data_IF_421783188346
#
_entry.id   IF_421783188346
#
_cell.length_a   1.000
_cell.length_b   1.000
_cell.length_c   1.000
_cell.angle_alpha   90.00
_cell.angle_beta   90.00
_cell.angle_gamma   90.00
#
_symmetry.space_group_name_H-M   'P 1'
#
loop_
_entity.id
_entity.type
_entity.pdbx_description
1 polymer ?
#
# COMPACT_ATOMS: atom_id res chain seq x y z
N UNK A 1 -17.19 7.02 -14.48
CA UNK A 1 -18.37 7.90 -15.72
C UNK A 1 -19.47 7.52 -16.19
N UNK A 2 -20.05 8.71 -15.98
CA UNK A 2 -21.57 8.27 -16.47
C UNK A 2 -22.27 8.12 -17.96
N UNK A 3 -21.93 6.80 -18.33
CA UNK A 3 -22.57 6.44 -19.65
C UNK A 3 -24.02 7.06 -20.01
N UNK A 4 -23.43 7.99 -21.06
CA UNK A 4 -25.06 8.29 -21.59
C UNK A 4 -25.83 7.65 -22.42
N UNK A 5 -26.69 7.21 -21.46
CA UNK A 5 -27.66 5.70 -21.92
C UNK A 5 -28.48 6.00 -23.41
N UNK A 6 -28.42 7.09 -23.28
CA UNK A 6 -29.31 8.12 -24.84
C UNK A 6 -28.42 7.60 -25.76
N UNK A 7 -27.25 7.17 -26.14
CA UNK A 7 -26.63 6.93 -27.08
C UNK A 7 -26.99 5.33 -27.55
N UNK A 8 -26.86 4.27 -26.33
CA UNK A 8 -27.17 3.28 -26.27
C UNK A 8 -28.78 2.99 -26.66
N UNK A 9 -29.42 3.36 -25.90
CA UNK A 9 -30.54 3.49 -26.35
C UNK A 9 -31.42 3.71 -27.49
N UNK A 10 -30.88 4.82 -28.11
CA UNK A 10 -31.10 4.87 -29.58
C UNK A 10 -30.56 3.88 -30.33
N UNK A 11 -29.40 2.99 -30.28
CA UNK A 11 -29.11 2.35 -31.69
C UNK A 11 -29.74 1.19 -31.38
N UNK A 12 -30.10 0.74 -30.00
CA UNK A 12 -31.25 -0.42 -29.62
C UNK A 12 -32.37 -0.17 -30.18
N UNK A 13 -33.19 0.85 -30.24
CA UNK A 13 -34.52 1.12 -31.17
C UNK A 13 -33.74 1.13 -32.62
N UNK A 14 -33.14 1.34 -33.07
CA UNK A 14 -32.64 0.97 -34.70
C UNK A 14 -32.28 -0.50 -34.82
N UNK A 15 -32.02 -1.22 -34.01
CA UNK A 15 -32.02 -2.31 -33.74
C UNK A 15 -33.50 -3.34 -33.89
N UNK A 16 -34.15 -2.70 -33.26
CA UNK A 16 -35.43 -2.61 -33.09
C UNK A 16 -36.48 -2.84 -33.90
N UNK A 17 -35.75 -1.53 -34.97
CA UNK A 17 -36.64 -1.25 -36.09
C UNK A 17 -36.07 -2.06 -37.18
N UNK A 18 -35.06 -2.63 -37.71
CA UNK A 18 -34.50 -3.51 -38.22
C UNK A 18 -35.39 -5.64 -37.94
N UNK A 19 -35.69 -5.07 -37.05
CA UNK A 19 -36.72 -6.47 -37.01
C UNK A 19 -37.76 -6.63 -37.41
N UNK A 20 -38.17 -5.11 -37.75
CA UNK A 20 -39.46 -5.70 -38.47
C UNK A 20 -39.78 -6.22 -39.20
N UNK A 21 -39.22 -6.56 -40.18
CA UNK A 21 -39.05 -7.20 -41.65
C UNK A 21 -38.55 -8.80 -41.16
N UNK A 22 -39.79 -9.79 -41.52
CA UNK A 22 -40.06 -11.00 -41.03
C UNK A 22 -38.70 -12.18 -41.68
N UNK A 23 -38.86 -12.94 -41.03
CA UNK A 23 -37.72 -14.38 -41.21
C UNK A 23 -36.22 -14.17 -40.67
N UNK A 24 -35.76 -12.85 -40.70
CA UNK A 24 -34.76 -12.36 -39.71
C UNK A 24 -35.17 -12.13 -38.63
N UNK A 25 -36.34 -11.61 -37.83
CA UNK A 25 -36.87 -10.90 -37.21
C UNK A 25 -36.63 -11.87 -35.52
N UNK A 26 -36.59 -13.42 -35.34
CA UNK A 26 -36.34 -14.63 -34.17
C UNK A 26 -34.80 -13.96 -34.06
N UNK A 27 -33.64 -14.17 -34.73
CA UNK A 27 -32.72 -14.35 -35.05
C UNK A 27 -31.97 -12.65 -34.88
N UNK A 28 -32.68 -11.67 -35.07
CA UNK A 28 -32.15 -10.04 -35.20
C UNK A 28 -33.26 -10.21 -33.41
N UNK A 29 -34.07 -10.36 -32.77
CA UNK A 29 -34.25 -10.19 -31.70
C UNK A 29 -33.19 -11.24 -30.60
N UNK A 30 -33.16 -12.69 -30.95
CA UNK A 30 -32.02 -12.89 -29.79
C UNK A 30 -30.52 -12.42 -29.91
N UNK A 31 -30.18 -12.02 -31.10
CA UNK A 31 -28.82 -10.79 -31.33
C UNK A 31 -29.39 -10.05 -30.61
N UNK A 32 -30.52 -8.99 -30.09
CA UNK A 32 -30.36 -7.73 -29.84
C UNK A 32 -30.31 -8.05 -28.65
N UNK A 33 -30.79 -9.31 -27.73
CA UNK A 33 -31.27 -10.04 -26.65
C UNK A 33 -29.84 -10.09 -26.13
N UNK A 34 -28.82 -10.90 -26.40
CA UNK A 34 -27.60 -11.33 -26.35
C UNK A 34 -26.56 -10.02 -26.41
N UNK A 35 -27.05 -8.88 -27.09
CA UNK A 35 -25.95 -8.01 -26.96
C UNK A 35 -26.89 -7.12 -25.97
N UNK A 36 -27.45 -7.17 -25.53
CA UNK A 36 -27.91 -6.51 -24.29
C UNK A 36 -27.73 -7.20 -22.83
N UNK A 37 -27.72 -8.46 -22.85
CA UNK A 37 -26.78 -8.82 -21.79
C UNK A 37 -25.33 -9.19 -21.43
N UNK A 38 -24.84 -9.13 -22.85
CA UNK A 38 -23.69 -8.94 -22.85
C UNK A 38 -22.77 -7.28 -22.40
N UNK A 39 -24.09 -6.27 -22.70
CA UNK A 39 -23.62 -5.21 -22.36
C UNK A 39 -23.89 -5.28 -20.78
N UNK A 40 -24.73 -5.32 -20.17
CA UNK A 40 -25.24 -5.69 -19.17
C UNK A 40 -23.90 -6.01 -17.96
N UNK A 41 -23.25 -6.95 -19.05
CA UNK A 41 -22.46 -8.03 -17.68
C UNK A 41 -20.57 -7.29 -18.22
N UNK A 42 -20.65 -6.66 -19.25
CA UNK A 42 -19.18 -5.55 -19.56
C UNK A 42 -19.09 -4.69 -18.76
N UNK A 43 -20.77 -3.80 -18.19
CA UNK A 43 -20.65 -2.43 -17.52
C UNK A 43 -20.58 -3.16 -16.33
N UNK A 44 -21.15 -4.33 -15.32
CA UNK A 44 -20.76 -4.60 -14.38
C UNK A 44 -19.52 -4.67 -14.22
N UNK A 45 -18.63 -5.67 -15.12
CA UNK A 45 -17.36 -6.43 -15.37
C UNK A 45 -16.10 -4.90 -15.18
N UNK A 46 -16.39 -4.12 -15.47
CA UNK A 46 -15.67 -2.77 -15.85
C UNK A 46 -16.14 -1.73 -14.93
N UNK A 47 -17.07 -1.69 -14.28
CA UNK A 47 -17.56 -1.36 -13.00
C UNK A 47 -16.43 -2.23 -11.62
N UNK A 48 -16.66 -3.38 -11.57
CA UNK A 48 -15.25 -3.67 -10.84
C UNK A 48 -14.13 -3.68 -11.13
N UNK A 49 -13.79 -3.80 -12.67
CA UNK A 49 -12.31 -3.85 -12.80
C UNK A 49 -11.62 -2.05 -11.99
N UNK A 50 -12.98 -0.71 -12.79
CA UNK A 50 -12.90 0.37 -12.28
C UNK A 50 -12.32 0.53 -10.77
N UNK A 51 -12.90 -0.44 -10.11
CA UNK A 51 -12.86 -0.03 -8.35
C UNK A 51 -11.69 -0.82 -7.77
N UNK A 52 -11.29 -1.90 -8.31
CA UNK A 52 -9.84 -2.75 -8.48
C UNK A 52 -8.65 -2.17 -8.65
N UNK A 53 -8.86 -1.27 -9.57
CA UNK A 53 -7.92 -0.27 -9.76
C UNK A 53 -7.55 1.16 -9.17
N UNK A 54 -9.03 1.62 -8.78
CA UNK A 54 -8.71 2.46 -7.47
C UNK A 54 -8.18 2.39 -6.23
N UNK A 55 -8.38 1.09 -5.75
CA UNK A 55 -7.58 0.39 -4.71
C UNK A 55 -6.23 0.23 -4.79
N UNK A 56 -5.99 -0.21 -6.19
CA UNK A 56 -4.50 -0.62 -6.55
C UNK A 56 -3.98 0.39 -6.33
N UNK A 57 -4.91 1.75 -7.52
CA UNK A 57 -3.45 3.38 -7.84
C UNK A 57 -2.96 3.71 -6.43
N UNK A 58 -4.21 3.60 -5.27
CA UNK A 58 -3.43 4.35 -3.88
C UNK A 58 -2.39 3.45 -3.50
N UNK A 59 -2.50 2.25 -3.28
CA UNK A 59 -1.70 1.29 -2.20
C UNK A 59 -0.36 1.39 -3.27
N UNK A 60 -0.23 1.43 -4.97
CA UNK A 60 1.07 1.76 -5.48
C UNK A 60 1.56 3.10 -4.86
N UNK A 61 0.77 4.28 -4.98
CA UNK A 61 0.56 5.97 -4.65
C UNK A 61 1.32 5.53 -3.28
N UNK A 62 0.62 4.53 -2.16
CA UNK A 62 1.88 4.63 -0.77
C UNK A 62 3.00 4.07 -0.95
N UNK A 63 2.96 3.21 -1.82
CA UNK A 63 4.33 2.45 -1.85
C UNK A 63 5.50 3.19 -2.32
N UNK A 64 4.79 4.03 -3.85
CA UNK A 64 5.94 4.79 -4.18
C UNK A 64 5.70 6.02 -4.44
N UNK A 65 5.24 6.84 -3.65
CA UNK A 65 5.29 7.90 -3.44
C UNK A 65 5.08 8.40 -2.00
N UNK A 66 4.82 7.40 -0.99
CA UNK A 66 5.20 7.42 0.64
C UNK A 66 6.73 7.11 0.48
N UNK A 67 6.51 5.91 0.33
CA UNK A 67 8.19 5.39 0.58
C UNK A 67 9.15 4.86 0.19
N UNK A 68 8.88 5.65 -1.30
CA UNK A 68 9.80 5.52 -2.71
C UNK A 68 10.50 4.34 -3.47
N UNK A 69 9.56 3.42 -2.92
CA UNK A 69 9.76 2.25 -3.66
C UNK A 69 9.19 1.85 -5.45
N UNK A 70 9.94 1.25 -5.77
CA UNK A 70 9.76 0.98 -7.71
C UNK A 70 8.49 -0.15 -7.78
N UNK A 71 7.62 -0.18 -8.26
CA UNK A 71 6.95 -0.63 -8.49
C UNK A 71 7.63 -2.08 -9.76
N UNK A 72 7.25 -3.29 -9.79
CA UNK A 72 7.77 -4.10 -10.35
C UNK A 72 7.21 -4.19 -11.65
N UNK A 73 8.05 -4.22 -12.77
CA UNK A 73 7.11 -5.02 -14.12
C UNK A 73 6.34 -5.60 -14.32
N UNK A 74 5.68 -6.80 -13.71
CA UNK A 74 4.78 -7.20 -13.84
C UNK A 74 3.52 -6.73 -13.09
N UNK A 75 3.94 -6.24 -12.18
CA UNK A 75 2.63 -5.17 -11.63
C UNK A 75 2.62 -3.80 -12.32
N UNK A 76 3.08 -3.89 -13.03
CA UNK A 76 3.26 -2.27 -14.28
C UNK A 76 2.16 -2.69 -14.96
N UNK A 77 2.94 -3.70 -15.52
CA UNK A 77 2.40 -4.38 -16.67
C UNK A 77 0.50 -4.77 -16.71
N UNK A 78 0.29 -4.82 -15.43
CA UNK A 78 -1.31 -5.11 -15.06
C UNK A 78 -2.06 -3.81 -15.08
N UNK A 79 -1.59 -2.74 -13.90
CA UNK A 79 -1.76 -1.59 -14.36
C UNK A 79 -1.90 -0.98 -15.77
N UNK A 80 -1.12 -1.01 -16.52
CA UNK A 80 -1.37 -0.58 -17.94
C UNK A 80 -2.24 -0.96 -18.84
N UNK A 81 -2.80 -2.49 -18.86
CA UNK A 81 -3.43 -3.14 -19.36
C UNK A 81 -4.40 -3.13 -18.60
N UNK A 82 -4.65 -2.74 -17.30
CA UNK A 82 -6.50 -2.12 -17.23
C UNK A 82 -6.67 -0.44 -17.17
N UNK A 83 -5.53 -0.05 -17.31
CA UNK A 83 -5.73 1.76 -17.76
C UNK A 83 -6.24 1.57 -19.67
N UNK A 84 -5.79 0.51 -20.07
CA UNK A 84 -6.17 0.29 -21.41
C UNK A 84 -7.31 -0.18 -21.57
N UNK A 85 -7.75 -1.28 -20.83
CA UNK A 85 -9.27 -1.42 -21.18
C UNK A 85 -10.41 -0.52 -20.82
N UNK A 86 -9.91 0.66 -19.21
CA UNK A 86 -10.95 1.34 -19.06
C UNK A 86 -10.84 2.14 -19.40
N UNK A 87 -10.38 2.65 -20.88
CA UNK A 87 -10.37 3.66 -22.07
C UNK A 87 -10.75 3.12 -23.34
N UNK A 88 -11.14 1.74 -23.53
CA UNK A 88 -11.92 1.65 -24.34
C UNK A 88 -13.28 2.65 -24.66
N UNK A 89 -13.43 3.32 -25.55
CA UNK A 89 -14.60 4.11 -26.26
C UNK A 89 -16.15 3.24 -26.42
N UNK A 90 -17.00 3.56 -26.77
CA UNK A 90 -18.39 3.76 -26.75
C UNK A 90 -17.97 3.36 -28.02
N UNK A 91 -17.57 3.92 -29.26
CA UNK A 91 -17.58 3.63 -30.51
C UNK A 91 -17.38 2.24 -30.70
N UNK A 92 -15.29 1.60 -30.15
CA UNK A 92 -15.44 0.65 -29.95
C UNK A 92 -16.21 -0.53 -29.72
N UNK A 93 -16.81 -0.11 -28.80
CA UNK A 93 -17.68 -1.36 -28.05
C UNK A 93 -18.81 -1.78 -29.17
N UNK A 94 -19.70 -0.31 -29.62
CA UNK A 94 -20.50 -0.80 -30.42
C UNK A 94 -19.95 -1.37 -31.88
N UNK A 95 -18.85 -1.08 -32.65
CA UNK A 95 -17.98 -1.92 -33.45
C UNK A 95 -18.06 -3.60 -32.94
N UNK A 96 -17.72 -3.99 -31.45
CA UNK A 96 -17.66 -4.93 -31.15
C UNK A 96 -18.81 -5.74 -31.01
N UNK A 97 -20.04 -5.13 -31.24
CA UNK A 97 -22.04 -5.55 -31.68
C UNK A 97 -21.63 -6.23 -32.71
N UNK A 98 -21.14 -5.20 -33.76
CA UNK A 98 -21.36 -5.20 -35.24
C UNK A 98 -20.54 -6.33 -35.87
N UNK A 99 -19.52 -6.52 -35.57
CA UNK A 99 -18.34 -6.86 -35.93
C UNK A 99 -18.22 -8.86 -35.10
N UNK A 100 -18.58 -9.53 -35.82
CA UNK A 100 -18.33 -11.03 -35.56
C UNK A 100 -17.52 -11.82 -35.25
N UNK A 101 -15.73 -11.11 -35.61
CA UNK A 101 -15.21 -11.21 -35.35
C UNK A 101 -13.96 -10.46 -34.45
N UNK A 102 -15.13 -9.67 -33.40
CA UNK A 102 -14.67 -9.35 -32.25
C UNK A 102 -15.94 -9.03 -31.64
N UNK A 103 -15.52 -10.47 -30.93
CA UNK A 103 -17.02 -10.54 -29.45
C UNK A 103 -16.79 -10.07 -29.17
N UNK A 104 -17.74 -9.37 -28.09
CA UNK A 104 -18.53 -8.28 -27.17
C UNK A 104 -17.71 -9.67 -26.02
N UNK A 105 -18.26 -10.74 -26.12
CA UNK A 105 -17.94 -11.94 -25.42
C UNK A 105 -16.35 -12.24 -24.48
N UNK A 106 -15.38 -11.90 -25.79
CA UNK A 106 -13.96 -12.20 -25.81
C UNK A 106 -13.62 -10.46 -24.69
N UNK A 107 -14.19 -9.67 -24.89
CA UNK A 107 -14.19 -8.53 -23.86
C UNK A 107 -13.92 -8.56 -22.59
N UNK A 108 -15.31 -8.74 -22.83
CA UNK A 108 -15.76 -9.37 -21.11
C UNK A 108 -14.26 -10.15 -20.41
N UNK A 109 -14.01 -11.41 -21.20
CA UNK A 109 -13.05 -12.20 -20.44
C UNK A 109 -12.09 -11.16 -20.45
N UNK A 110 -11.29 -10.60 -21.22
CA UNK A 110 -10.23 -9.49 -21.24
C UNK A 110 -10.35 -8.77 -19.69
N UNK A 111 -11.63 -8.33 -19.73
CA UNK A 111 -11.89 -7.58 -18.44
C UNK A 111 -11.37 -8.14 -17.34
N UNK A 112 -12.37 -9.58 -17.42
CA UNK A 112 -12.37 -10.17 -15.72
C UNK A 112 -10.98 -10.83 -15.59
N UNK A 113 -10.06 -10.81 -16.68
CA UNK A 113 -8.64 -11.31 -16.74
C UNK A 113 -7.80 -10.15 -15.59
N UNK A 114 -8.20 -9.21 -16.81
CA UNK A 114 -7.25 -7.96 -15.85
C UNK A 114 -7.66 -7.68 -14.48
N UNK A 115 -8.90 -7.92 -14.25
CA UNK A 115 -9.34 -7.38 -12.56
C UNK A 115 -8.44 -8.71 -11.89
N UNK A 116 -8.34 -9.78 -12.57
CA UNK A 116 -7.85 -10.98 -11.61
C UNK A 116 -6.09 -10.23 -11.40
N UNK A 117 -5.97 -9.74 -12.39
CA UNK A 117 -4.47 -9.41 -12.59
C UNK A 117 -4.07 -8.37 -11.59
N UNK A 118 -5.04 -7.27 -12.04
CA UNK A 118 -4.48 -6.04 -10.88
C UNK A 118 -4.81 -6.63 -9.49
N UNK A 119 -5.78 -7.17 -9.43
CA UNK A 119 -5.99 -8.14 -7.74
C UNK A 119 -4.97 -8.71 -7.05
N UNK A 120 -4.32 -9.81 -8.33
CA UNK A 120 -2.81 -10.74 -7.79
C UNK A 120 -1.78 -9.62 -7.63
N UNK A 121 -1.51 -8.66 -8.25
CA UNK A 121 -0.82 -7.02 -8.24
C UNK A 121 -1.19 -6.35 -7.23
N UNK A 122 -2.19 -6.04 -6.84
CA UNK A 122 -2.30 -5.73 -4.94
C UNK A 122 -1.97 -6.61 -3.95
N UNK A 123 -2.16 -7.86 -4.63
CA UNK A 123 -2.02 -8.13 -3.21
C UNK A 123 -0.26 -8.51 -3.06
N UNK A 124 0.64 -8.50 -3.89
CA UNK A 124 1.87 -8.01 -4.19
C UNK A 124 1.86 -6.77 -3.65
N UNK A 125 1.85 -5.86 -3.63
CA UNK A 125 2.30 -4.43 -3.37
C UNK A 125 1.44 -4.56 -1.76
N UNK A 126 0.41 -5.24 -1.56
CA UNK A 126 0.21 -5.15 0.36
C UNK A 126 1.63 -5.88 0.93
N UNK A 127 1.30 -7.70 0.26
CA UNK A 127 2.97 -7.81 1.35
C UNK A 127 4.05 -7.02 1.39
N UNK A 128 4.47 -5.99 -0.13
CA UNK A 128 5.33 -5.19 0.44
C UNK A 128 5.22 -4.18 1.55
N UNK A 129 4.13 -3.78 1.67
CA UNK A 129 3.73 -2.93 2.48
C UNK A 129 3.82 -3.09 3.75
N UNK A 130 2.83 -3.93 4.10
CA UNK A 130 3.08 -4.79 5.52
C UNK A 130 4.60 -5.56 6.02
N UNK A 131 5.35 -5.47 4.91
CA UNK A 131 6.66 -5.69 5.30
C UNK A 131 7.78 -4.36 5.43
N UNK A 132 7.51 -3.47 4.83
CA UNK A 132 7.95 -2.51 4.83
C UNK A 132 7.59 -1.81 6.43
N UNK A 133 5.98 -1.93 6.42
CA UNK A 133 5.62 -1.73 7.92
C UNK A 133 6.10 -2.64 9.11
N UNK A 134 6.25 -3.51 9.15
CA UNK A 134 7.12 -3.99 10.07
C UNK A 134 8.25 -4.32 10.58
N UNK A 135 8.83 -3.65 9.21
CA UNK A 135 10.59 -3.21 9.29
C UNK A 135 10.75 -1.74 10.19
N UNK A 136 9.76 -0.98 9.64
CA UNK A 136 9.38 0.41 10.27
C UNK A 136 9.29 0.02 11.97
N UNK A 137 8.38 -0.26 12.57
CA UNK A 137 7.94 -0.58 13.56
C UNK A 137 9.08 -1.31 14.54
N UNK A 138 9.69 -2.17 13.70
CA UNK A 138 10.99 -2.94 14.64
C UNK A 138 11.79 -1.75 14.82
N UNK A 139 11.94 -0.43 14.26
CA UNK A 139 13.21 0.36 14.54
C UNK A 139 12.15 1.35 15.28
N UNK A 140 10.90 1.79 15.16
CA UNK A 140 10.53 2.72 16.08
C UNK A 140 10.58 1.91 17.76
N UNK A 141 10.46 0.59 17.56
CA UNK A 141 10.74 -0.35 18.97
C UNK A 141 12.05 -0.02 19.56
N UNK A 142 13.08 -0.21 18.37
CA UNK A 142 14.87 0.21 19.09
C UNK A 142 14.86 1.20 19.18
N UNK A 143 14.54 2.43 18.62
CA UNK A 143 14.28 4.00 19.19
C UNK A 143 13.78 3.85 20.62
N UNK A 144 12.28 3.10 20.99
CA UNK A 144 11.75 3.23 22.29
C UNK A 144 12.81 2.25 23.31
N UNK A 145 13.32 1.30 23.03
CA UNK A 145 14.30 0.98 24.09
C UNK A 145 15.42 1.73 24.12
N UNK A 146 15.73 2.48 23.26
CA UNK A 146 16.93 3.33 23.85
C UNK A 146 17.05 4.65 24.44
N UNK A 147 15.41 4.98 24.15
CA UNK A 147 15.59 6.57 24.64
C UNK A 147 15.03 5.99 26.17
N UNK A 148 14.49 4.86 26.41
CA UNK A 148 14.06 4.53 27.62
C UNK A 148 16.07 4.48 28.49
N UNK A 149 16.78 3.70 28.36
CA UNK A 149 18.11 4.06 28.71
C UNK A 149 18.90 5.64 28.75
N UNK A 150 18.66 6.44 27.57
CA UNK A 150 19.33 7.85 27.75
C UNK A 150 18.24 8.63 28.18
N UNK A 151 17.53 8.43 28.86
CA UNK A 151 16.85 9.47 30.31
C UNK A 151 15.31 9.88 29.55
N UNK A 152 15.12 8.89 28.76
CA UNK A 152 12.87 9.15 28.12
C UNK A 152 13.10 10.62 27.54
N UNK A 153 13.52 11.15 26.53
CA UNK A 153 13.30 12.64 25.91
C UNK A 153 11.51 12.56 25.80
N UNK A 154 11.10 13.37 26.42
CA UNK A 154 9.59 13.57 26.10
C UNK A 154 8.98 13.97 24.64
N UNK A 155 9.95 14.52 23.64
CA UNK A 155 10.00 15.31 22.03
C UNK A 155 10.49 14.41 21.64
N UNK A 156 11.27 13.03 21.79
CA UNK A 156 11.53 12.10 21.44
C UNK A 156 10.27 11.04 21.54
N UNK A 157 10.01 10.37 22.48
CA UNK A 157 8.72 9.57 22.78
C UNK A 157 7.73 10.02 21.94
N UNK A 158 7.59 11.47 21.99
CA UNK A 158 5.86 11.78 21.10
C UNK A 158 6.39 11.37 19.72
N UNK A 159 7.67 11.82 18.91
CA UNK A 159 7.90 11.32 17.60
C UNK A 159 8.14 9.81 17.25
N UNK A 160 8.45 8.94 18.27
CA UNK A 160 8.08 7.71 18.04
C UNK A 160 6.78 7.58 17.66
N UNK A 161 6.22 7.72 19.30
CA UNK A 161 4.46 7.63 19.48
C UNK A 161 3.89 7.91 17.76
N UNK A 162 4.07 9.11 16.93
CA UNK A 162 3.84 9.88 16.24
C UNK A 162 3.98 8.50 14.44
N UNK A 163 5.18 8.45 15.05
CA UNK A 163 6.01 7.56 13.75
C UNK A 163 4.82 6.20 13.69
N UNK A 164 5.05 5.44 15.11
CA UNK A 164 3.72 4.25 15.00
C UNK A 164 2.47 4.55 14.54
N UNK A 165 1.64 5.59 15.31
CA UNK A 165 0.49 5.85 15.18
C UNK A 165 0.48 6.16 13.29
N UNK A 166 1.23 6.57 12.77
CA UNK A 166 1.16 7.05 11.26
C UNK A 166 1.46 5.58 10.31
N UNK A 167 2.22 4.74 10.69
CA UNK A 167 2.40 3.51 10.47
C UNK A 167 0.95 2.32 10.59
N UNK A 168 0.52 2.51 11.67
CA UNK A 168 -0.68 1.63 12.13
C UNK A 168 -1.78 2.07 10.99
N UNK A 169 -2.07 3.48 10.77
CA UNK A 169 -2.77 4.30 10.35
C UNK A 169 -2.78 4.34 8.94
N UNK A 170 -1.64 4.19 7.76
CA UNK A 170 -1.33 4.60 6.24
C UNK A 170 -2.41 4.11 5.56
N UNK A 171 -2.77 2.19 5.86
CA UNK A 171 -3.89 1.79 5.42
C UNK A 171 -5.62 2.25 4.99
N UNK A 172 -5.67 3.58 6.08
CA UNK A 172 -7.02 4.18 6.27
C UNK A 172 -7.72 4.57 4.82
N UNK A 173 -8.51 3.92 4.48
CA UNK A 173 -9.12 4.43 2.89
C UNK A 173 -9.71 5.96 2.68
N UNK A 174 -9.26 6.74 3.80
CA UNK A 174 -9.81 7.79 3.70
C UNK A 174 -8.68 8.80 3.44
N UNK A 175 -7.17 8.76 3.50
CA UNK A 175 -6.65 9.34 3.60
C UNK A 175 -5.78 9.54 1.98
N UNK A 176 -6.08 10.46 1.68
CA UNK A 176 -5.01 10.51 0.03
C UNK A 176 -3.54 10.11 0.10
N UNK A 177 -2.73 9.92 -0.94
CA UNK A 177 -1.53 9.66 -0.68
C UNK A 177 -0.95 10.80 -0.65
N UNK A 178 -0.82 11.97 -1.35
CA UNK A 178 -0.23 13.48 -1.02
C UNK A 178 -0.37 14.04 -0.03
N UNK A 179 -1.29 13.40 1.20
CA UNK A 179 -1.20 13.77 2.39
C UNK A 179 -0.73 13.22 3.12
N UNK A 180 -0.61 11.54 2.88
CA UNK A 180 0.02 10.65 3.45
C UNK A 180 1.71 10.89 3.67
N UNK A 181 2.61 11.17 2.32
CA UNK A 181 3.48 11.38 1.86
C UNK A 181 4.23 13.03 2.64
N UNK A 182 3.04 13.91 2.62
CA UNK A 182 3.68 15.12 3.42
C UNK A 182 3.85 14.88 5.16
N UNK A 183 2.99 14.00 5.34
CA UNK A 183 2.99 13.78 6.33
C UNK A 183 4.54 12.75 7.41
N UNK A 184 4.38 11.89 6.34
CA UNK A 184 5.69 10.67 6.48
C UNK A 184 7.06 11.67 6.46
N UNK A 185 7.48 12.39 4.80
CA UNK A 185 8.56 13.21 4.92
C UNK A 185 8.68 14.14 6.88
N UNK A 186 7.57 14.42 6.95
CA UNK A 186 7.97 15.78 8.07
C UNK A 186 8.05 14.37 9.61
N UNK A 187 7.91 13.18 9.72
CA UNK A 187 7.69 12.21 10.74
C UNK A 187 9.48 11.38 10.63
N UNK A 188 9.50 10.90 8.94
CA UNK A 188 10.73 10.38 9.07
C UNK A 188 12.08 11.37 9.01
N UNK A 189 11.60 12.51 8.94
CA UNK A 189 12.90 13.85 9.36
C UNK A 189 13.23 13.79 10.78
N UNK A 190 11.97 14.00 11.33
CA UNK A 190 11.96 13.77 12.92
C UNK A 190 12.33 12.76 13.53
N UNK A 191 12.27 11.78 13.08
CA UNK A 191 12.52 10.05 13.53
C UNK A 191 14.25 9.76 13.20
N UNK A 192 14.42 10.12 12.11
CA UNK A 192 16.25 10.32 11.47
C UNK A 192 16.97 10.90 12.93
N UNK A 193 16.64 11.95 13.10
CA UNK A 193 17.35 12.55 14.54
C UNK A 193 17.50 11.69 15.40
N UNK A 194 16.73 10.48 15.62
CA UNK A 194 16.63 9.86 17.07
C UNK A 194 17.86 8.43 16.93
N UNK A 195 18.10 8.09 17.52
CA UNK A 195 18.84 6.72 17.86
C UNK A 195 17.99 5.80 17.12
N UNK A 196 17.91 5.04 16.15
CA UNK A 196 17.31 3.91 15.80
C UNK A 196 17.56 2.60 15.72
N UNK A 197 18.87 2.91 16.10
CA UNK A 197 19.72 1.04 15.22
C UNK A 197 20.72 0.81 17.14
N UNK A 198 20.83 -0.38 17.28
CA UNK A 198 21.82 -0.58 18.39
C UNK A 198 23.03 -0.29 18.04
N UNK A 199 23.36 -0.83 16.15
CA UNK A 199 25.01 -0.82 15.89
C UNK A 199 25.63 0.37 15.69
N UNK A 200 24.59 1.37 15.14
CA UNK A 200 25.01 2.59 15.22
C UNK A 200 25.27 3.60 16.45
N UNK A 201 24.39 2.75 17.90
CA UNK A 201 24.66 3.75 18.53
C UNK A 201 26.11 2.82 19.42
N UNK A 202 26.16 2.04 19.35
CA UNK A 202 27.07 0.68 19.67
C UNK A 202 28.75 1.72 19.31
N UNK A 203 28.47 2.17 17.71
CA UNK A 203 29.84 2.35 17.00
C UNK A 203 30.26 4.05 17.52
N UNK A 204 28.98 4.50 17.95
CA UNK A 204 29.04 5.94 17.86
C UNK A 204 29.94 6.35 19.57
N UNK A 205 29.22 5.47 20.00
CA UNK A 205 29.90 5.48 21.90
C UNK A 205 31.25 4.50 22.37
N UNK A 206 31.20 3.44 21.29
CA UNK A 206 32.31 2.90 20.99
C UNK A 206 32.14 1.11 22.35
N UNK A 207 31.03 0.91 21.90
CA UNK A 207 30.64 0.47 23.13
C UNK A 207 30.79 -1.06 22.70
N UNK A 208 31.18 -2.28 23.36
CA UNK A 208 31.32 -3.28 23.18
C UNK A 208 29.82 -3.98 23.21
N UNK A 209 30.02 -5.55 22.58
CA UNK A 209 28.60 -6.34 21.95
C UNK A 209 28.11 -6.68 23.56
N UNK A 210 28.65 -6.90 24.60
CA UNK A 210 28.54 -7.23 25.72
C UNK A 210 27.67 -5.97 26.49
N UNK A 211 28.21 -4.87 26.50
CA UNK A 211 27.35 -3.30 26.72
C UNK A 211 26.69 -3.51 26.17
N UNK A 212 26.24 -3.75 24.87
CA UNK A 212 24.75 -3.20 23.77
C UNK A 212 23.67 -4.50 24.40
N UNK A 213 24.07 -6.02 24.55
CA UNK A 213 23.10 -7.10 25.30
C UNK A 213 23.03 -6.47 26.71
N UNK A 214 23.84 -5.87 27.56
CA UNK A 214 23.28 -5.55 28.98
C UNK A 214 22.34 -4.24 28.53
N UNK A 215 22.56 -3.28 27.50
CA UNK A 215 21.78 -2.17 27.80
C UNK A 215 20.36 -2.79 26.90
N UNK A 216 20.09 -3.44 26.47
CA UNK A 216 18.76 -4.28 25.48
C UNK A 216 18.36 -5.03 26.71
N UNK A 217 19.13 -5.73 27.51
CA UNK A 217 18.44 -6.13 29.20
C UNK A 217 17.66 -4.60 29.76
N UNK A 218 18.40 -4.09 30.13
CA UNK A 218 18.07 -2.79 31.08
C UNK A 218 16.65 -2.19 29.98
N UNK A 219 16.60 -2.22 28.81
CA UNK A 219 15.79 -1.38 28.34
C UNK A 219 14.23 -1.94 28.24
N UNK A 220 14.47 -3.14 28.25
CA UNK A 220 13.35 -4.43 28.51
C UNK A 220 12.98 -4.60 30.28
N UNK A 221 13.58 -4.83 30.79
CA UNK A 221 13.56 -4.93 32.22
C UNK A 221 13.19 -3.23 33.38
N UNK A 222 13.77 -2.75 32.35
CA UNK A 222 13.86 -1.20 33.13
C UNK A 222 14.75 -1.04 34.42
N UNK A 223 15.29 -2.31 34.65
CA UNK A 223 16.67 -2.30 35.71
C UNK A 223 17.41 -3.59 35.48
N UNK A 224 18.71 -3.52 35.93
CA UNK A 224 19.87 -4.80 35.48
C UNK A 224 21.00 -4.60 37.08
N UNK A 225 20.78 -5.59 37.49
CA UNK A 225 21.41 -6.00 38.79
C UNK A 225 22.97 -5.73 38.21
N UNK A 226 23.89 -4.84 38.96
CA UNK A 226 24.96 -4.22 39.18
C UNK A 226 26.01 -5.42 38.73
N UNK A 227 25.90 -6.71 39.71
CA UNK A 227 26.57 -7.71 40.14
C UNK A 227 26.16 -8.85 38.73
N UNK A 228 25.30 -8.38 37.84
CA UNK A 228 25.21 -9.04 36.71
C UNK A 228 26.08 -8.22 35.20
N UNK A 229 27.03 -7.22 35.44
CA UNK A 229 27.41 -6.38 34.61
C UNK A 229 28.64 -6.75 34.80
N UNK A 230 29.14 -6.81 33.69
CA UNK A 230 30.95 -6.83 33.94
C UNK A 230 31.65 -5.03 33.88
N UNK A 231 32.59 -5.15 35.09
CA UNK A 231 33.05 -4.00 35.02
C UNK A 231 33.39 -2.88 33.78
N UNK A 232 33.83 -3.47 32.71
CA UNK A 232 33.90 -3.02 31.19
C UNK A 232 32.49 -2.58 30.82
N UNK A 233 31.68 -3.39 31.32
CA UNK A 233 29.89 -2.71 30.29
C UNK A 233 30.23 -1.38 31.48
N UNK A 234 30.38 -1.70 32.86
CA UNK A 234 30.32 -0.59 33.90
C UNK A 234 30.61 0.65 33.75
N UNK A 235 31.86 0.12 33.09
CA UNK A 235 32.60 1.87 33.20
C UNK A 235 32.18 2.81 31.18
N UNK A 236 32.07 1.02 30.23
CA UNK A 236 31.51 1.92 29.24
C UNK A 236 30.49 2.66 28.78
N UNK A 237 29.36 1.75 29.93
CA UNK A 237 28.17 2.92 30.22
C UNK A 237 28.43 3.88 30.60
N UNK A 238 28.69 4.37 32.07
CA UNK A 238 29.03 5.89 32.38
C UNK A 238 29.86 6.14 32.01
N UNK A 239 30.93 5.97 30.69
CA UNK A 239 31.59 6.94 30.11
C UNK A 239 30.45 7.66 29.04
N UNK A 240 29.35 6.82 28.69
CA UNK A 240 28.34 7.81 27.99
C UNK A 240 27.77 8.70 28.59
N UNK A 241 27.49 9.80 28.50
CA UNK A 241 26.89 11.27 29.10
C UNK A 241 25.48 11.06 29.57
N UNK A 242 24.94 10.41 28.88
CA UNK A 242 23.37 10.26 28.32
C UNK A 242 22.88 8.98 28.93
N UNK A 243 23.58 7.96 28.87
CA UNK A 243 23.08 6.55 30.17
C UNK A 243 24.32 7.22 31.82
N UNK A 244 24.62 7.85 32.18
CA UNK A 244 24.94 8.48 33.20
C UNK A 244 23.75 8.74 34.26
N UNK A 245 22.90 9.44 33.67
CA UNK A 245 21.89 9.54 34.35
C UNK A 245 20.87 8.84 34.80
N UNK A 246 20.71 7.75 33.87
CA UNK A 246 19.81 6.87 33.93
C UNK A 246 19.97 5.38 34.89
N UNK A 247 21.61 5.51 34.28
CA UNK A 247 22.19 4.08 35.49
C UNK A 247 22.56 4.79 37.13
N UNK A 248 21.56 4.30 37.40
CA UNK A 248 21.29 4.42 39.44
C UNK A 248 22.23 3.37 40.09
N UNK A 249 23.24 3.78 39.81
CA UNK A 249 23.99 3.30 40.54
C UNK A 249 23.65 3.03 42.20
N UNK A 250 22.65 1.74 42.98
CA UNK A 250 22.66 2.37 43.72
C UNK A 250 24.21 1.11 44.54
N UNK A 251 24.88 1.67 44.78
CA UNK A 251 26.45 1.03 46.10
C UNK A 251 25.77 0.62 47.22
#
# INVERSE_FOLDING_TARGET
MAIQTTAIESKLESLEQKAEEYDTRTNTEKRVAEAEENLEELNRALYKLENSLSDFERQAGILTEVFGRSLPSEVTTARDKARSITRVSQDDVLDMIDDSSKSLSSHIDDVRDTKEAVKDARRFIDEHLQEIQRRQLGEADTAESIQKIVGEDPDAMKTISRYRSFLNSIHNPSDSVSRLRSQWQGLEKAFENLDTDWEGFQSRHGLSDQTIEDLKKLSSKGQVDLDDLSDTSVNEMLDVPELRSTIKVSL
#
